data_IF_066802443105
#
_entry.id   IF_066802443105
#
_cell.length_a   1.000
_cell.length_b   1.000
_cell.length_c   1.000
_cell.angle_alpha   90.00
_cell.angle_beta   90.00
_cell.angle_gamma   90.00
#
_symmetry.space_group_name_H-M   'P 1'
#
loop_
_entity.id
_entity.type
_entity.pdbx_description
1 polymer ?
#
# COMPACT_ATOMS: atom_id res chain seq x y z
N UNK A 1 11.97 16.97 -10.60
CA UNK A 1 10.67 16.77 -9.80
C UNK A 1 10.23 15.61 -10.50
N UNK A 2 10.17 14.68 -9.60
CA UNK A 2 9.70 13.54 -10.30
C UNK A 2 8.55 13.21 -10.43
N UNK A 3 7.70 12.43 -11.35
CA UNK A 3 6.92 12.71 -12.26
C UNK A 3 5.64 11.57 -11.92
N UNK A 4 4.49 11.24 -12.16
CA UNK A 4 4.09 9.31 -11.83
C UNK A 4 4.71 8.89 -12.93
N UNK A 5 4.56 7.45 -12.44
CA UNK A 5 5.30 6.15 -13.44
C UNK A 5 4.43 6.19 -14.98
N UNK A 6 5.27 5.85 -15.92
CA UNK A 6 4.39 5.42 -16.92
C UNK A 6 3.38 4.51 -16.75
N UNK A 7 2.20 3.94 -17.19
CA UNK A 7 1.20 2.85 -16.97
C UNK A 7 2.58 1.56 -17.74
N UNK A 8 2.67 0.50 -16.58
CA UNK A 8 3.22 -0.14 -17.37
C UNK A 8 2.75 -1.57 -17.25
N UNK A 9 1.86 -1.93 -15.88
CA UNK A 9 1.34 -2.90 -15.00
C UNK A 9 0.34 -3.38 -16.49
N UNK A 10 0.09 -4.77 -16.35
CA UNK A 10 -1.03 -5.85 -16.95
C UNK A 10 -2.43 -5.65 -15.98
N UNK A 11 -3.03 -4.74 -16.68
CA UNK A 11 -4.49 -4.95 -16.13
C UNK A 11 -5.17 -6.11 -15.76
N UNK A 12 -4.79 -7.16 -16.46
CA UNK A 12 -5.18 -8.74 -16.39
C UNK A 12 -4.85 -9.60 -15.48
N UNK A 13 -4.02 -8.95 -14.84
CA UNK A 13 -2.84 -9.54 -14.16
C UNK A 13 -3.17 -9.18 -12.31
N UNK A 14 -2.69 -9.98 -11.44
CA UNK A 14 -2.40 -9.74 -10.39
C UNK A 14 -1.21 -9.40 -9.91
N UNK A 15 -1.09 -8.72 -9.22
CA UNK A 15 0.36 -8.35 -8.71
C UNK A 15 0.67 -8.77 -7.12
N UNK A 16 1.86 -9.47 -6.53
CA UNK A 16 2.03 -10.07 -5.17
C UNK A 16 2.90 -9.55 -4.97
N UNK A 17 2.85 -8.47 -3.38
CA UNK A 17 3.79 -7.64 -2.95
C UNK A 17 4.41 -8.78 -1.60
N UNK A 18 5.70 -8.60 -1.64
CA UNK A 18 6.14 -9.41 -0.61
C UNK A 18 7.08 -8.41 0.02
N UNK A 19 6.68 -8.18 1.30
CA UNK A 19 7.22 -6.88 2.36
C UNK A 19 8.04 -7.50 3.44
N UNK A 20 9.27 -7.67 3.23
CA UNK A 20 10.02 -8.33 4.44
C UNK A 20 10.29 -7.23 5.23
N UNK A 21 10.05 -7.61 6.74
CA UNK A 21 10.41 -6.27 7.89
C UNK A 21 11.29 -6.94 8.85
N UNK A 22 11.38 -5.77 9.35
CA UNK A 22 12.38 -6.47 10.84
C UNK A 22 11.36 -7.70 11.61
N UNK A 23 10.22 -7.16 11.37
CA UNK A 23 9.03 -8.60 12.06
C UNK A 23 8.91 -9.72 11.82
N UNK A 24 9.05 -10.20 10.52
CA UNK A 24 8.78 -11.27 9.41
C UNK A 24 8.00 -10.57 8.27
N UNK A 25 7.37 -11.48 7.78
CA UNK A 25 6.72 -11.10 5.72
C UNK A 25 5.46 -11.06 6.15
N UNK A 26 5.30 -9.76 5.39
CA UNK A 26 3.71 -9.99 5.09
C UNK A 26 3.70 -10.13 3.70
N UNK A 27 2.61 -10.79 2.89
CA UNK A 27 2.37 -10.60 1.48
C UNK A 27 1.07 -9.72 1.53
N UNK A 28 1.06 -9.22 0.32
CA UNK A 28 -0.38 -8.75 -0.53
C UNK A 28 -0.94 -8.99 -1.66
N UNK A 29 -1.65 -9.38 -2.00
CA UNK A 29 -2.11 -9.60 -3.97
C UNK A 29 -2.70 -8.07 -4.28
N UNK A 30 -2.23 -7.37 -4.93
CA UNK A 30 -2.52 -5.74 -5.30
C UNK A 30 -3.43 -6.20 -6.38
N UNK A 31 -4.95 -6.04 -6.43
CA UNK A 31 -5.41 -6.08 -7.94
C UNK A 31 -5.99 -4.92 -8.84
N UNK A 32 -5.14 -5.11 -10.34
CA UNK A 32 -5.52 -3.73 -11.01
C UNK A 32 -7.08 -3.72 -11.08
N UNK A 33 -7.95 -4.64 -11.13
CA UNK A 33 -9.40 -4.06 -11.50
C UNK A 33 -10.04 -3.55 -10.04
N UNK A 34 -9.24 -3.16 -8.81
CA UNK A 34 -9.99 -2.07 -7.47
C UNK A 34 -9.02 -1.09 -8.21
N UNK A 35 -8.13 -0.83 -8.66
CA UNK A 35 -7.01 0.45 -8.68
C UNK A 35 -6.32 0.55 -9.50
N UNK A 36 -6.15 0.48 -10.81
CA UNK A 36 -4.98 0.26 -11.70
C UNK A 36 -4.13 1.23 -11.80
N UNK A 37 -4.11 3.00 -11.36
CA UNK A 37 -3.14 3.24 -11.33
C UNK A 37 -2.30 3.01 -10.27
N UNK A 38 -3.14 2.83 -8.68
CA UNK A 38 -2.65 2.76 -7.59
C UNK A 38 -2.17 1.70 -7.61
N UNK A 39 -2.09 -0.09 -8.26
CA UNK A 39 -1.50 -0.86 -7.90
C UNK A 39 -0.02 -0.86 -9.01
N UNK A 40 -0.46 0.46 -10.32
CA UNK A 40 0.95 0.52 -11.33
C UNK A 40 1.85 1.63 -10.44
N UNK A 41 1.56 2.32 -9.51
CA UNK A 41 2.32 3.54 -8.55
C UNK A 41 2.89 2.29 -7.81
N UNK A 42 2.09 2.00 -6.98
CA UNK A 42 3.18 0.86 -5.90
C UNK A 42 3.92 -0.25 -6.87
N UNK A 43 3.46 -0.83 -7.75
CA UNK A 43 4.54 -1.57 -8.41
C UNK A 43 5.52 -1.15 -9.09
N UNK A 44 5.69 0.05 -9.78
CA UNK A 44 6.60 1.20 -10.31
C UNK A 44 7.86 1.47 -9.20
N UNK A 45 7.01 2.11 -7.88
CA UNK A 45 8.01 2.37 -6.68
C UNK A 45 8.76 1.07 -5.92
N UNK A 46 8.07 0.29 -5.95
CA UNK A 46 8.56 -1.11 -5.35
C UNK A 46 9.54 -2.17 -6.13
N UNK A 47 9.82 -1.51 -7.61
CA UNK A 47 10.91 -2.15 -8.37
C UNK A 47 12.12 -1.06 -8.27
N UNK A 48 11.13 0.00 -7.83
CA UNK A 48 12.74 0.98 -8.14
C UNK A 48 13.22 0.82 -6.65
N UNK A 49 13.03 0.22 -5.89
CA UNK A 49 13.42 0.14 -4.46
C UNK A 49 13.00 1.20 -3.51
N UNK A 50 12.21 1.83 -3.81
CA UNK A 50 11.36 3.30 -2.93
C UNK A 50 11.14 2.59 -1.53
N UNK A 51 11.08 1.78 -1.65
CA UNK A 51 10.45 0.72 -0.25
C UNK A 51 11.37 0.50 0.87
N UNK A 52 12.04 0.16 0.01
CA UNK A 52 13.32 -0.35 1.15
C UNK A 52 13.97 0.32 1.92
N UNK A 53 13.88 -0.03 3.18
CA UNK A 53 14.29 0.61 4.63
C UNK A 53 13.36 1.93 4.29
N UNK A 54 12.32 1.71 4.28
CA UNK A 54 11.53 2.84 4.94
C UNK A 54 10.06 2.36 6.05
N UNK A 55 9.95 3.16 6.76
CA UNK A 55 9.19 2.48 8.21
C UNK A 55 7.19 2.83 8.04
N UNK A 56 6.87 1.63 8.74
CA UNK A 56 5.60 1.88 9.53
C UNK A 56 5.86 2.86 10.26
N UNK A 57 5.78 4.18 9.92
CA UNK A 57 5.59 5.33 11.24
C UNK A 57 4.20 5.72 11.67
N UNK A 58 2.85 4.96 11.33
CA UNK A 58 2.11 5.30 11.96
C UNK A 58 1.58 4.08 12.63
N UNK A 59 1.12 3.67 13.81
CA UNK A 59 0.44 2.66 13.59
C UNK A 59 -1.12 3.05 15.00
N UNK A 60 -2.01 2.27 14.19
CA UNK A 60 -3.02 3.24 15.31
C UNK A 60 -3.26 1.56 15.50
N UNK A 61 -3.78 1.20 17.15
CA UNK A 61 -4.25 -0.18 17.33
C UNK A 61 -5.81 -0.32 17.04
N UNK A 62 -6.41 -1.71 16.51
CA UNK A 62 -7.65 -1.50 16.70
C UNK A 62 -7.92 -1.26 15.09
N UNK A 63 -7.09 -0.37 14.30
CA UNK A 63 -7.62 0.68 13.10
C UNK A 63 -6.52 0.13 11.90
N UNK A 64 -5.31 0.84 12.07
CA UNK A 64 -4.21 0.43 10.86
C UNK A 64 -2.85 0.29 11.12
N UNK A 65 -2.32 0.13 10.29
CA UNK A 65 -0.65 0.22 10.10
C UNK A 65 -0.43 0.88 8.72
N UNK A 66 0.72 2.25 9.18
CA UNK A 66 1.02 2.81 7.71
C UNK A 66 2.15 2.90 7.32
N UNK A 67 2.52 3.03 6.24
CA UNK A 67 4.16 3.31 5.89
C UNK A 67 3.81 3.76 4.75
N UNK A 68 5.56 4.36 4.00
CA UNK A 68 5.99 4.16 2.50
C UNK A 68 5.94 5.62 2.61
N UNK A 69 6.58 6.51 3.73
CA UNK A 69 6.54 7.19 3.70
C UNK A 69 7.88 8.21 3.76
N UNK A 70 9.12 8.47 2.59
CA UNK A 70 10.33 8.53 2.28
C UNK A 70 11.15 9.57 3.53
N UNK A 71 10.38 10.24 4.50
CA UNK A 71 11.05 11.12 5.45
C UNK A 71 10.37 10.46 6.57
N UNK A 72 9.98 9.47 7.01
CA UNK A 72 9.64 8.83 8.39
C UNK A 72 8.53 9.33 9.08
N UNK A 73 7.99 10.74 8.22
CA UNK A 73 6.72 11.33 9.80
C UNK A 73 5.94 11.56 9.21
N UNK A 74 5.47 11.08 7.82
CA UNK A 74 4.03 11.33 7.40
C UNK A 74 3.45 12.46 6.78
N UNK A 75 5.00 13.12 5.97
CA UNK A 75 4.73 14.47 5.38
C UNK A 75 5.40 14.13 4.31
N UNK A 76 6.27 12.92 3.76
CA UNK A 76 6.55 12.84 2.24
C UNK A 76 6.40 12.04 1.26
N UNK A 77 6.50 12.06 0.15
CA UNK A 77 6.19 10.96 -1.11
C UNK A 77 6.94 11.10 -2.27
N UNK A 78 6.93 10.79 -3.22
CA UNK A 78 7.49 10.79 -3.86
C UNK A 78 8.02 11.81 -4.83
N UNK A 79 7.53 12.53 -4.98
CA UNK A 79 7.88 14.10 -5.45
C UNK A 79 6.70 14.27 -6.28
N UNK A 80 5.38 13.75 -6.75
CA UNK A 80 4.43 13.79 -7.10
C UNK A 80 2.95 13.13 -6.79
N UNK A 81 1.85 13.49 -6.96
CA UNK A 81 0.45 12.78 -6.36
C UNK A 81 -0.45 12.48 -7.71
N UNK A 82 -1.03 11.70 -7.25
CA UNK A 82 -1.90 11.54 -8.52
C UNK A 82 -3.48 11.29 -7.86
N UNK A 83 -4.90 11.24 -9.13
CA UNK A 83 -6.11 11.11 -8.22
C UNK A 83 -6.30 9.97 -8.02
N UNK A 84 -7.22 10.54 -7.36
CA UNK A 84 -8.21 9.15 -6.47
C UNK A 84 -9.10 8.59 -8.07
N UNK A 85 -9.47 6.93 -7.47
CA UNK A 85 -9.76 6.20 -8.17
C UNK A 85 -11.23 5.54 -7.54
N UNK A 86 -11.76 5.34 -7.82
CA UNK A 86 -13.11 4.88 -7.40
C UNK A 86 -13.08 3.55 -6.65
N UNK A 87 -13.69 3.66 -5.39
CA UNK A 87 -13.12 2.32 -4.28
C UNK A 87 -14.17 1.45 -4.44
N UNK A 88 -14.20 0.41 -5.19
CA UNK A 88 -14.46 -0.99 -5.50
C UNK A 88 -14.38 -1.61 -4.66
N UNK A 89 -14.02 -1.99 -3.52
CA UNK A 89 -14.27 -2.91 -2.25
C UNK A 89 -14.98 -2.33 -1.03
N UNK A 90 -14.11 -2.89 -0.32
CA UNK A 90 -14.49 -3.06 1.25
C UNK A 90 -13.47 -2.79 2.01
N UNK A 91 -13.09 -2.36 2.94
CA UNK A 91 -11.89 -1.48 3.85
C UNK A 91 -12.23 -2.88 4.82
N UNK A 92 -12.13 -3.99 4.60
CA UNK A 92 -12.55 -5.14 5.49
C UNK A 92 -10.92 -5.54 6.46
N UNK A 93 -10.63 -6.86 7.28
CA UNK A 93 -9.74 -6.55 7.60
C UNK A 93 -8.56 -7.19 6.37
N UNK A 94 -7.30 -6.47 6.62
CA UNK A 94 -6.44 -6.68 5.84
C UNK A 94 -6.21 -5.94 4.16
N UNK A 95 -7.27 -5.11 4.39
CA UNK A 95 -7.63 -3.95 3.28
C UNK A 95 -6.42 -3.31 3.02
N UNK A 96 -5.79 -3.23 1.79
CA UNK A 96 -4.15 -2.59 1.34
C UNK A 96 -4.78 -1.27 0.76
N UNK A 97 -4.65 -0.01 1.01
CA UNK A 97 -5.02 1.16 0.66
C UNK A 97 -4.17 2.03 0.63
N UNK A 98 -4.60 3.78 0.17
CA UNK A 98 -3.41 4.52 -0.61
C UNK A 98 -3.94 5.85 0.87
N UNK A 99 -3.12 5.62 1.86
CA UNK A 99 -3.26 7.14 2.58
C UNK A 99 -3.12 8.88 1.18
N UNK A 100 -3.99 9.90 2.10
CA UNK A 100 -3.84 10.39 1.49
C UNK A 100 -4.00 12.17 2.33
N UNK A 101 -3.97 13.15 1.90
CA UNK A 101 -3.53 14.32 2.46
C UNK A 101 -5.24 15.26 2.46
N UNK A 102 -6.17 14.71 1.27
CA UNK A 102 -6.87 15.25 0.76
C UNK A 102 -7.48 14.68 -0.72
N UNK A 103 -8.44 15.23 -1.23
CA UNK A 103 -8.79 14.82 -2.91
C UNK A 103 -7.29 14.69 -3.59
N UNK A 104 -7.47 13.70 -4.38
CA UNK A 104 -5.85 13.94 -5.65
C UNK A 104 -4.69 13.96 -4.92
N UNK A 105 -4.61 13.60 -3.54
CA UNK A 105 -3.15 13.70 -3.42
C UNK A 105 -2.35 12.05 -3.07
N UNK A 106 -2.95 11.07 -3.12
CA UNK A 106 -2.28 9.80 -3.25
C UNK A 106 -1.25 9.77 -3.76
N UNK A 107 0.13 8.90 -3.28
CA UNK A 107 1.84 9.69 -3.11
C UNK A 107 2.31 8.35 -2.99
N UNK A 108 2.95 8.02 -1.78
CA UNK A 108 3.72 6.60 -1.72
C UNK A 108 3.36 5.83 -0.12
N UNK A 109 2.71 6.57 0.38
CA UNK A 109 2.02 5.87 1.98
C UNK A 109 0.93 5.33 1.14
N UNK A 110 0.57 4.20 2.35
CA UNK A 110 -0.48 3.13 2.00
C UNK A 110 -0.56 2.40 3.67
N UNK A 111 -1.80 2.27 3.61
CA UNK A 111 -2.18 1.33 5.05
C UNK A 111 -2.49 0.30 4.91
N UNK A 112 -2.26 -1.10 5.84
CA UNK A 112 -3.34 -1.90 5.73
C UNK A 112 -4.09 -1.78 7.19
N UNK A 113 -5.35 -2.16 6.63
CA UNK A 113 -6.42 -2.72 7.98
C UNK A 113 -6.01 -3.71 8.95
N UNK A 114 -5.82 -3.44 10.20
CA UNK A 114 -5.63 -4.17 11.01
C UNK A 114 -6.57 -4.92 12.06
N UNK A 115 -7.96 -4.32 11.47
CA UNK A 115 -9.25 -4.53 11.72
C UNK A 115 -10.36 -4.30 10.88
N UNK A 116 -11.59 -4.55 11.42
CA UNK A 116 -12.57 -4.41 10.14
C UNK A 116 -12.88 -3.00 10.26
N UNK A 117 -12.59 -2.11 8.80
CA UNK A 117 -12.02 -0.46 8.92
C UNK A 117 -13.60 -0.04 8.47
N UNK A 118 -14.61 -0.42 7.79
CA UNK A 118 -15.67 -0.38 6.83
C UNK A 118 -16.56 0.37 8.03
N UNK A 119 -16.70 0.36 8.99
CA UNK A 119 -17.72 1.82 9.89
C UNK A 119 -16.24 2.85 10.43
N UNK A 120 -15.18 3.27 9.91
CA UNK A 120 -14.14 3.87 10.57
C UNK A 120 -13.46 4.77 9.18
N UNK A 121 -13.81 4.26 7.91
CA UNK A 121 -13.60 5.03 6.89
C UNK A 121 -14.33 5.27 5.63
N UNK A 122 -14.32 6.82 5.37
CA UNK A 122 -15.06 7.06 4.54
C UNK A 122 -14.34 6.27 2.58
N UNK A 123 -15.06 6.20 1.74
CA UNK A 123 -14.83 5.42 0.27
C UNK A 123 -13.91 6.35 -0.27
N UNK A 124 -12.82 7.71 0.37
CA UNK A 124 -11.96 8.68 0.25
C UNK A 124 -10.62 8.23 -0.26
N UNK A 125 -10.35 6.81 0.09
CA UNK A 125 -8.66 5.88 -0.28
C UNK A 125 -8.73 5.20 -1.22
N UNK A 126 -7.98 5.39 -1.91
CA UNK A 126 -7.72 3.96 -3.26
C UNK A 126 -7.24 2.71 -2.21
N UNK A 127 -8.86 2.09 -2.50
CA UNK A 127 -8.28 0.22 -2.45
C UNK A 127 -8.07 -0.19 -3.32
N UNK A 128 -6.15 -0.73 -3.33
CA UNK A 128 -6.01 -1.81 -4.24
C UNK A 128 -5.62 -3.30 -3.92
N UNK A 129 -5.72 -3.70 -3.15
CA UNK A 129 -5.18 -4.98 -2.62
C UNK A 129 -5.70 -5.61 -1.32
N UNK A 130 -5.65 -6.63 -0.87
CA UNK A 130 -5.86 -7.59 0.61
C UNK A 130 -4.57 -8.22 0.93
N UNK A 131 -4.45 -7.79 2.47
CA UNK A 131 -3.55 -9.03 2.87
C UNK A 131 -3.06 -10.85 2.25
N UNK A 132 -2.50 -11.02 1.56
CA UNK A 132 -3.19 -13.01 1.25
C UNK A 132 -2.26 -13.65 2.57
N UNK A 133 -1.07 -12.86 3.61
CA UNK A 133 -0.18 -13.72 4.36
C UNK A 133 0.52 -13.16 5.06
N UNK A 134 0.70 -13.52 6.21
CA UNK A 134 1.41 -12.56 6.94
C UNK A 134 0.63 -11.37 7.99
N UNK A 135 -0.70 -11.48 8.65
CA UNK A 135 -1.60 -10.91 8.51
C UNK A 135 -0.97 -10.98 10.45
N UNK A 136 -0.91 -11.94 11.13
CA UNK A 136 0.08 -11.43 12.41
C UNK A 136 1.13 -10.67 12.63
N UNK A 137 1.85 -11.18 11.19
CA UNK A 137 3.02 -9.95 11.46
C UNK A 137 2.32 -8.56 11.18
N UNK A 138 1.39 -8.43 10.58
CA UNK A 138 0.52 -7.02 10.57
C UNK A 138 0.30 -6.73 11.91
N UNK A 139 -0.64 -7.29 12.26
CA UNK A 139 -1.01 -6.93 13.91
C UNK A 139 0.25 -6.65 14.74
N UNK A 140 1.02 -7.61 15.04
CA UNK A 140 2.29 -7.44 15.40
C UNK A 140 3.36 -5.96 15.15
N UNK A 141 2.98 -5.31 14.20
CA UNK A 141 4.01 -4.30 13.78
C UNK A 141 3.72 -3.08 15.08
N UNK A 142 4.89 -2.30 15.21
CA UNK A 142 4.80 -1.48 16.13
C UNK A 142 5.47 -0.09 14.93
N UNK A 143 5.40 1.01 15.75
CA UNK A 143 5.37 2.23 15.19
C UNK A 143 7.77 1.99 14.82
N UNK A 144 7.87 2.67 13.64
CA UNK A 144 9.35 2.03 13.64
C UNK A 144 9.86 1.26 13.35
N UNK A 145 9.22 0.34 13.06
CA UNK A 145 9.10 -1.42 11.87
C UNK A 145 9.51 -0.89 10.91
N UNK A 146 10.51 -1.38 10.58
CA UNK A 146 11.25 -0.86 8.82
C UNK A 146 10.92 -2.50 7.86
N UNK A 147 10.30 -1.82 7.03
CA UNK A 147 10.11 -2.35 5.33
C UNK A 147 11.64 -2.42 5.02
N UNK A 148 12.02 -3.93 4.99
CA UNK A 148 13.39 -4.29 4.32
C UNK A 148 13.77 -4.34 2.95
N UNK A 149 12.72 -4.94 2.67
CA UNK A 149 12.33 -4.95 0.91
C UNK A 149 10.84 -5.25 0.83
N UNK A 150 10.76 -5.00 -0.57
CA UNK A 150 9.41 -5.03 -1.52
C UNK A 150 9.62 -5.36 -2.28
N UNK A 151 9.12 -7.23 -3.17
CA UNK A 151 9.29 -7.25 -4.19
C UNK A 151 8.47 -7.53 -4.70
N UNK A 152 8.03 -7.43 -6.12
CA UNK A 152 6.88 -7.59 -6.75
C UNK A 152 7.04 -9.05 -7.56
N UNK A 153 5.76 -9.69 -7.69
CA UNK A 153 5.48 -10.92 -8.61
C UNK A 153 4.04 -10.79 -9.59
N UNK A 154 4.40 -10.80 -10.86
CA UNK A 154 2.81 -10.53 -11.35
C UNK A 154 2.63 -11.48 -11.51
N UNK A 155 1.53 -12.28 -11.66
CA UNK A 155 0.64 -13.27 -11.49
C UNK A 155 -0.06 -13.46 -12.34
N UNK A 156 -0.01 -13.71 -13.96
CA UNK A 156 -1.14 -13.38 -14.65
C UNK A 156 -3.05 -13.86 -14.24
N UNK A 157 -3.68 -13.93 -14.70
CA UNK A 157 -4.39 -13.80 -14.42
C UNK A 157 -5.35 -15.52 -15.65
N UNK A 158 -5.59 -16.24 -14.93
CA UNK A 158 -6.08 -17.02 -15.78
C UNK A 158 -7.15 -16.99 -16.48
#
# INVERSE_FOLDING_TARGET
MASAPEFTINEGSMYRATITTNRGTIVMDLDPSLAPNTVNNFVSLARDGFYDGLTFHRVVPGFVIQGGCPTGNGTGGPGYRFADEPVKGEYTLGAVAMANAGPDTNGSQFFICIEDCRRALTPAYNLFGYVAEGMDVALGTEVGDRMESVVIEERPAE
#
